data_IF_858237655609
#
_entry.id   IF_858237655609
#
_cell.length_a   1.000
_cell.length_b   1.000
_cell.length_c   1.000
_cell.angle_alpha   90.00
_cell.angle_beta   90.00
_cell.angle_gamma   90.00
#
_symmetry.space_group_name_H-M   'P 1'
#
loop_
_entity.id
_entity.type
_entity.pdbx_description
1 polymer ?
#
# COMPACT_ATOMS: atom_id res chain seq x y z
N UNK A 1 -2.21 -24.63 1.60
CA UNK A 1 -0.79 -25.16 1.55
C UNK A 1 -0.50 -24.01 0.10
N UNK A 2 -0.92 -24.54 -1.28
CA UNK A 2 -0.07 -24.40 -2.19
C UNK A 2 -0.52 -22.58 -2.60
N UNK A 3 -1.27 -22.33 -1.85
CA UNK A 3 -1.31 -20.74 -2.79
C UNK A 3 -0.86 -19.49 -1.28
N UNK A 4 -0.99 -19.92 -0.34
CA UNK A 4 0.06 -19.17 0.53
C UNK A 4 1.96 -19.29 0.00
N UNK A 5 2.24 -20.42 -0.87
CA UNK A 5 3.84 -20.82 -1.36
C UNK A 5 3.45 -19.91 -2.50
N UNK A 6 2.70 -19.73 -3.09
CA UNK A 6 2.16 -18.65 -4.49
C UNK A 6 2.55 -17.49 -3.83
N UNK A 7 1.83 -16.71 -2.65
CA UNK A 7 2.27 -15.94 -2.08
C UNK A 7 3.62 -15.09 -1.48
N UNK A 8 4.17 -16.51 -0.81
CA UNK A 8 5.35 -15.91 -0.31
C UNK A 8 6.40 -15.47 -1.42
N UNK A 9 5.84 -16.70 -2.88
CA UNK A 9 6.94 -16.56 -3.71
C UNK A 9 6.85 -15.10 -4.58
N UNK A 10 5.29 -14.76 -4.72
CA UNK A 10 5.24 -13.57 -5.28
C UNK A 10 5.32 -12.42 -4.60
N UNK A 11 5.38 -12.04 -3.14
CA UNK A 11 6.34 -11.08 -2.46
C UNK A 11 7.29 -11.17 -2.82
N UNK A 12 7.74 -12.45 -2.49
CA UNK A 12 9.96 -12.19 -2.44
C UNK A 12 10.42 -11.92 -3.67
N UNK A 13 9.66 -12.29 -4.87
CA UNK A 13 9.67 -11.98 -6.06
C UNK A 13 9.61 -9.76 -6.31
N UNK A 14 8.64 -9.87 -5.94
CA UNK A 14 8.09 -8.24 -5.89
C UNK A 14 9.59 -7.61 -5.07
N UNK A 15 9.84 -7.99 -3.69
CA UNK A 15 11.02 -7.65 -3.10
C UNK A 15 12.37 -7.14 -3.91
N UNK A 16 12.36 -8.41 -4.70
CA UNK A 16 13.76 -8.62 -5.40
C UNK A 16 13.21 -8.08 -6.75
N UNK A 17 12.35 -7.56 -7.40
CA UNK A 17 12.39 -6.40 -8.26
C UNK A 17 12.54 -4.88 -7.74
N UNK A 18 11.64 -4.73 -6.74
CA UNK A 18 11.82 -3.74 -6.21
C UNK A 18 13.49 -3.52 -6.27
N UNK A 19 14.02 -4.50 -5.20
CA UNK A 19 15.90 -3.85 -5.23
C UNK A 19 16.18 -3.98 -6.51
N UNK A 20 15.84 -4.52 -7.77
CA UNK A 20 16.57 -4.36 -8.59
C UNK A 20 16.88 -3.05 -9.28
N UNK A 21 15.42 -2.63 -9.54
CA UNK A 21 14.98 -1.44 -10.17
C UNK A 21 15.54 -0.30 -9.42
N UNK A 22 15.95 -0.32 -7.89
CA UNK A 22 16.28 0.90 -7.38
C UNK A 22 17.78 0.95 -7.45
N UNK A 23 18.43 -0.11 -7.09
CA UNK A 23 19.83 -0.62 -7.87
C UNK A 23 20.31 -0.01 -9.31
N UNK A 24 19.22 -0.26 -10.39
CA UNK A 24 19.66 0.13 -11.76
C UNK A 24 19.14 1.61 -12.02
N UNK A 25 18.23 2.29 -11.06
CA UNK A 25 17.70 3.43 -10.83
C UNK A 25 18.70 4.30 -10.50
N UNK A 26 18.25 5.80 -10.46
CA UNK A 26 18.87 6.97 -10.51
C UNK A 26 19.74 6.74 -8.91
N UNK A 27 18.93 5.87 -8.12
CA UNK A 27 19.43 5.95 -6.84
C UNK A 27 21.22 5.54 -6.69
N UNK A 28 21.36 4.30 -7.32
CA UNK A 28 22.35 3.40 -7.29
C UNK A 28 23.57 3.79 -8.64
N UNK A 29 22.87 2.55 -9.25
CA UNK A 29 23.76 2.39 -10.97
C UNK A 29 23.75 3.52 -11.83
N UNK A 30 22.17 4.59 -11.70
CA UNK A 30 21.91 5.38 -12.63
C UNK A 30 21.94 5.05 -14.31
N UNK A 31 21.29 3.81 -14.10
CA UNK A 31 21.26 3.06 -15.59
C UNK A 31 19.73 2.96 -16.17
N UNK A 32 18.73 3.80 -15.16
CA UNK A 32 17.79 4.00 -15.66
C UNK A 32 17.33 5.21 -15.65
N UNK A 33 17.21 6.24 -17.02
CA UNK A 33 16.91 7.74 -16.92
C UNK A 33 15.72 7.70 -17.29
N UNK A 34 14.95 8.51 -16.08
CA UNK A 34 13.32 8.41 -16.22
C UNK A 34 13.08 10.19 -16.52
N UNK A 35 12.41 10.32 -18.26
CA UNK A 35 11.97 11.54 -18.70
C UNK A 35 10.98 12.57 -17.62
N UNK A 36 11.57 13.10 -16.57
CA UNK A 36 11.05 13.54 -15.45
C UNK A 36 12.11 14.87 -15.66
N UNK A 37 11.46 16.22 -14.76
CA UNK A 37 12.19 17.38 -14.24
C UNK A 37 12.94 17.03 -13.37
N UNK A 38 14.12 18.00 -12.61
CA UNK A 38 15.05 17.62 -11.67
C UNK A 38 14.26 17.23 -10.22
N UNK A 39 13.28 18.16 -10.23
CA UNK A 39 12.40 17.87 -8.76
C UNK A 39 12.02 16.63 -8.80
N UNK A 40 11.09 16.19 -10.31
CA UNK A 40 10.97 14.23 -10.40
C UNK A 40 11.95 13.50 -9.96
N UNK A 41 13.21 13.79 -10.54
CA UNK A 41 14.09 13.07 -10.30
C UNK A 41 14.52 13.03 -8.53
N UNK A 42 14.25 13.62 -8.03
CA UNK A 42 14.69 13.83 -6.57
C UNK A 42 13.56 12.89 -5.98
N UNK A 43 12.52 13.26 -6.26
CA UNK A 43 10.74 12.62 -5.47
C UNK A 43 11.55 10.59 -5.78
N UNK A 44 11.68 10.80 -7.54
CA UNK A 44 12.15 9.07 -7.56
C UNK A 44 13.01 8.55 -6.61
N UNK A 45 14.48 9.49 -6.65
CA UNK A 45 15.34 8.62 -5.82
C UNK A 45 14.96 8.64 -4.25
N UNK A 46 14.24 10.08 -3.39
CA UNK A 46 13.42 9.91 -2.04
C UNK A 46 12.26 8.27 -2.28
N UNK A 47 11.60 8.28 -2.95
CA UNK A 47 11.06 6.89 -3.19
C UNK A 47 11.37 5.89 -3.11
N UNK A 48 12.37 5.84 -4.10
CA UNK A 48 13.33 4.53 -4.46
C UNK A 48 14.11 4.05 -2.58
N UNK A 49 14.47 5.09 -1.60
CA UNK A 49 15.26 4.86 -0.26
C UNK A 49 14.25 4.10 0.18
N UNK A 50 12.84 4.83 0.17
CA UNK A 50 11.99 4.55 1.34
C UNK A 50 11.27 2.97 1.13
N UNK A 51 11.05 2.82 -0.06
CA UNK A 51 11.23 1.63 -0.79
C UNK A 51 11.75 0.68 -0.43
N UNK A 52 13.31 0.63 -0.39
CA UNK A 52 14.27 0.31 0.10
C UNK A 52 14.71 -0.25 1.90
N UNK A 53 14.03 0.88 2.27
CA UNK A 53 13.79 1.38 4.15
C UNK A 53 12.77 0.57 4.24
N UNK A 54 11.46 0.18 3.75
CA UNK A 54 10.34 -0.03 4.29
C UNK A 54 9.50 -0.93 3.59
N UNK A 55 9.37 -0.73 2.58
CA UNK A 55 8.19 -1.65 1.42
C UNK A 55 9.36 -2.91 1.29
N UNK A 56 10.45 -3.03 0.93
CA UNK A 56 11.29 -4.19 0.66
C UNK A 56 11.05 -5.38 2.02
N UNK A 57 11.58 -4.33 3.52
CA UNK A 57 11.55 -5.54 4.46
C UNK A 57 9.93 -5.83 5.12
N UNK A 58 8.59 -5.00 4.78
CA UNK A 58 7.57 -5.74 4.54
C UNK A 58 7.12 -6.61 3.84
N UNK A 59 7.53 -6.42 2.56
CA UNK A 59 7.08 -7.39 1.65
C UNK A 59 8.41 -9.22 1.91
N UNK A 60 9.49 -8.83 2.78
CA UNK A 60 10.03 -10.09 3.36
C UNK A 60 9.70 -10.34 4.56
N UNK A 61 9.35 -9.67 5.80
CA UNK A 61 8.26 -10.07 6.37
C UNK A 61 7.12 -10.89 6.22
N UNK A 62 6.11 -10.18 5.68
CA UNK A 62 4.98 -10.66 5.31
C UNK A 62 5.29 -12.49 4.08
N UNK A 63 6.22 -12.23 3.41
CA UNK A 63 6.45 -13.35 2.56
C UNK A 63 6.93 -14.67 3.49
N UNK A 64 8.12 -14.21 4.41
CA UNK A 64 7.86 -15.58 5.35
C UNK A 64 6.95 -15.68 6.50
N UNK A 65 6.32 -14.72 6.82
CA UNK A 65 5.06 -15.23 7.18
C UNK A 65 4.16 -16.31 6.22
N UNK A 66 3.82 -15.78 5.25
CA UNK A 66 3.31 -16.62 4.21
C UNK A 66 3.56 -18.42 3.66
N UNK A 67 5.08 -18.36 3.95
CA UNK A 67 5.72 -19.06 3.55
C UNK A 67 5.47 -20.03 4.87
N UNK A 68 5.55 -19.53 6.33
CA UNK A 68 4.95 -20.47 7.37
C UNK A 68 3.48 -20.93 7.41
N UNK A 69 2.56 -20.29 6.28
CA UNK A 69 1.12 -20.34 6.25
C UNK A 69 0.43 -19.63 7.32
N UNK A 70 1.27 -18.66 7.96
CA UNK A 70 0.32 -17.54 8.95
C UNK A 70 -1.10 -17.05 8.56
N UNK A 71 -1.79 -17.38 8.93
CA UNK A 71 -3.23 -16.15 8.74
C UNK A 71 -3.47 -15.32 8.62
N UNK A 72 -2.47 -14.43 9.27
CA UNK A 72 -2.52 -13.42 8.80
C UNK A 72 -1.39 -12.55 7.57
N UNK A 73 -1.19 -13.58 6.67
CA UNK A 73 -0.54 -12.85 5.45
C UNK A 73 -1.11 -12.73 4.61
N UNK A 74 -2.74 -13.12 4.50
CA UNK A 74 -3.21 -12.80 2.81
C UNK A 74 -3.46 -11.12 3.34
N UNK A 75 -3.83 -10.63 4.39
CA UNK A 75 -4.17 -9.24 4.82
C UNK A 75 -3.21 -8.76 4.64
N UNK A 76 -2.00 -8.92 5.29
CA UNK A 76 -0.88 -7.74 5.06
C UNK A 76 -0.37 -7.92 4.20
N UNK A 77 -0.30 -8.79 3.14
CA UNK A 77 0.12 -8.63 1.46
C UNK A 77 -0.26 -7.70 1.00
N UNK A 78 -1.47 -7.52 1.09
CA UNK A 78 -2.30 -6.56 -0.03
C UNK A 78 -1.80 -4.72 0.47
N UNK A 79 -0.79 -4.54 1.15
CA UNK A 79 -0.50 -3.10 1.71
C UNK A 79 0.69 -2.92 0.46
N UNK A 80 1.78 -3.68 1.03
CA UNK A 80 3.08 -3.46 -0.08
C UNK A 80 2.25 -3.23 -1.40
N UNK A 81 1.36 -5.37 -1.71
CA UNK A 81 1.30 -4.86 -3.46
C UNK A 81 0.14 -3.74 -3.63
N UNK A 82 -0.23 -3.27 -3.18
CA UNK A 82 -0.86 -1.89 -3.26
C UNK A 82 -0.58 -0.65 -4.08
N UNK A 83 0.27 -1.17 -2.82
CA UNK A 83 1.60 0.31 -3.04
C UNK A 83 2.41 0.36 -4.09
N UNK A 84 2.78 -0.92 -4.62
CA UNK A 84 3.63 -1.37 -5.61
C UNK A 84 3.17 -1.37 -7.00
N UNK A 85 2.25 -1.71 -7.03
CA UNK A 85 0.79 -1.33 -8.12
C UNK A 85 0.43 0.25 -8.32
N UNK A 86 0.32 0.74 -7.26
CA UNK A 86 0.25 2.54 -7.76
C UNK A 86 1.41 3.34 -8.11
N UNK A 87 2.61 2.56 -7.07
CA UNK A 87 3.80 3.27 -7.49
C UNK A 87 4.36 2.81 -9.17
N UNK A 88 4.68 2.11 -9.48
CA UNK A 88 5.23 1.56 -10.42
C UNK A 88 3.95 1.51 -11.57
N UNK A 89 3.08 1.55 -11.72
CA UNK A 89 1.91 1.96 -12.96
C UNK A 89 2.62 3.52 -12.75
N UNK A 90 2.33 4.48 -12.04
CA UNK A 90 3.04 6.15 -11.99
C UNK A 90 4.40 6.39 -12.96
N UNK A 91 5.17 5.35 -12.45
CA UNK A 91 6.49 4.91 -13.10
C UNK A 91 6.59 4.95 -14.38
N UNK A 92 5.70 4.03 -15.16
CA UNK A 92 5.35 3.74 -16.35
C UNK A 92 4.66 4.88 -17.21
N UNK A 93 3.71 5.25 -16.58
CA UNK A 93 2.45 6.23 -17.43
C UNK A 93 3.08 7.99 -17.41
N UNK A 94 3.74 8.00 -16.45
CA UNK A 94 4.18 9.63 -15.80
C UNK A 94 5.21 10.03 -16.82
N UNK A 95 5.99 9.35 -17.87
CA UNK A 95 7.09 10.01 -18.07
C UNK A 95 6.55 11.06 -19.31
N UNK A 96 7.50 11.83 -19.72
CA UNK A 96 7.40 12.93 -20.93
C UNK A 96 7.97 12.29 -21.99
N UNK A 97 7.38 10.66 -22.54
CA UNK A 97 8.35 9.93 -23.40
C UNK A 97 8.97 11.37 -24.51
N UNK A 98 8.17 12.04 -24.77
CA UNK A 98 8.50 12.65 -26.28
C UNK A 98 9.24 14.19 -26.23
N UNK A 99 9.04 14.97 -24.97
CA UNK A 99 9.33 15.99 -24.57
C UNK A 99 11.00 16.28 -23.84
N UNK A 100 11.32 14.95 -22.77
CA UNK A 100 11.91 14.84 -22.09
C UNK A 100 13.19 13.94 -22.32
N UNK A 101 14.61 13.78 -22.28
CA UNK A 101 15.57 12.72 -22.42
C UNK A 101 15.50 11.97 -21.56
N UNK A 102 15.82 10.64 -21.63
CA UNK A 102 15.68 9.36 -20.96
C UNK A 102 15.83 7.97 -21.64
N UNK A 103 15.71 7.04 -21.09
CA UNK A 103 15.59 5.59 -21.49
C UNK A 103 15.09 4.87 -20.69
N UNK A 104 13.83 5.29 -20.06
CA UNK A 104 12.90 4.27 -18.83
C UNK A 104 12.38 3.45 -19.82
N UNK A 105 11.81 3.61 -21.38
CA UNK A 105 11.32 2.69 -22.10
C UNK A 105 11.35 1.34 -22.53
N UNK A 106 12.83 1.28 -22.36
CA UNK A 106 14.11 0.00 -22.33
C UNK A 106 13.40 -0.77 -21.42
N UNK A 107 13.34 -0.38 -20.28
CA UNK A 107 13.04 -0.81 -18.88
C UNK A 107 11.64 -1.26 -18.58
N UNK A 108 10.54 -0.88 -19.45
CA UNK A 108 9.36 -0.87 -19.36
C UNK A 108 8.77 -2.85 -19.27
N UNK A 109 9.43 -4.03 -19.90
CA UNK A 109 9.60 -5.09 -19.19
C UNK A 109 9.32 -5.10 -17.52
N UNK A 110 10.47 -4.83 -17.47
CA UNK A 110 10.91 -4.62 -15.66
C UNK A 110 9.29 -3.79 -14.71
N UNK A 111 9.41 -2.90 -15.39
CA UNK A 111 8.44 -2.47 -14.45
C UNK A 111 6.98 -2.66 -14.66
N UNK A 112 6.42 -3.41 -15.79
CA UNK A 112 5.48 -4.26 -16.27
C UNK A 112 5.59 -5.79 -15.23
N UNK A 113 6.28 -6.27 -15.06
CA UNK A 113 6.85 -7.38 -14.06
C UNK A 113 6.67 -6.71 -12.89
N UNK A 114 6.96 -5.61 -12.38
CA UNK A 114 6.62 -5.27 -10.62
C UNK A 114 5.08 -4.67 -10.94
N UNK A 115 4.62 -4.39 -11.81
CA UNK A 115 2.80 -4.30 -11.71
C UNK A 115 2.02 -5.29 -11.74
N UNK A 116 2.40 -6.17 -12.95
CA UNK A 116 1.85 -7.81 -12.88
C UNK A 116 1.99 -8.57 -11.85
N UNK A 117 3.65 -8.82 -10.74
CA UNK A 117 3.72 -9.40 -9.80
C UNK A 117 2.70 -8.80 -8.46
N UNK A 118 2.54 -7.18 -8.79
CA UNK A 118 1.90 -6.90 -7.73
C UNK A 118 0.58 -6.68 -7.80
N UNK A 119 -0.25 -6.97 -8.73
CA UNK A 119 -1.21 -7.13 -9.14
C UNK A 119 -2.04 -8.86 -8.86
N UNK A 120 -0.84 -9.49 -8.79
CA UNK A 120 -1.23 -10.98 -8.82
C UNK A 120 -0.96 -10.83 -7.42
N UNK A 121 -0.05 -10.45 -6.23
CA UNK A 121 -0.07 -10.65 -4.70
C UNK A 121 -1.65 -10.10 -4.59
N UNK A 122 -2.06 -9.23 -4.70
CA UNK A 122 -3.65 -8.39 -4.74
C UNK A 122 -4.23 -9.60 -4.63
N UNK A 123 -4.63 -10.12 -5.76
CA UNK A 123 -5.46 -10.74 -6.19
C UNK A 123 -5.45 -12.53 -5.34
N UNK A 124 -4.46 -12.52 -5.26
CA UNK A 124 -4.10 -14.27 -4.37
C UNK A 124 -4.39 -13.82 -2.72
N UNK A 125 -3.79 -12.48 -2.30
CA UNK A 125 -4.50 -11.85 -1.06
C UNK A 125 -6.27 -11.78 -0.74
N UNK A 126 -6.53 -11.19 -2.13
CA UNK A 126 -7.95 -10.64 -1.64
C UNK A 126 -8.50 -12.31 -2.09
N UNK A 127 -8.63 -13.24 -2.84
CA UNK A 127 -9.24 -14.22 -2.57
C UNK A 127 -9.02 -14.95 -2.13
N UNK A 128 -8.44 -14.99 -0.93
CA UNK A 128 -8.01 -16.05 0.29
C UNK A 128 -8.22 -15.30 1.77
N UNK A 129 -9.10 -13.85 1.62
CA UNK A 129 -9.16 -13.05 2.74
C UNK A 129 -11.20 -13.76 2.71
N UNK A 130 -11.46 -13.75 3.88
CA UNK A 130 -13.38 -14.41 3.99
C UNK A 130 -13.45 -13.08 4.65
N UNK A 131 -14.11 -11.96 4.61
CA UNK A 131 -14.77 -10.43 5.75
C UNK A 131 -15.46 -11.26 7.29
N UNK A 132 -15.92 -12.00 7.03
CA UNK A 132 -16.38 -12.82 8.03
C UNK A 132 -15.41 -13.67 9.26
N UNK A 133 -14.25 -14.03 8.48
CA UNK A 133 -13.23 -14.23 9.23
C UNK A 133 -12.20 -13.69 9.71
N UNK A 134 -12.07 -12.62 9.29
CA UNK A 134 -11.36 -11.46 9.83
C UNK A 134 -11.69 -11.11 11.22
N UNK A 135 -10.80 -10.55 12.04
CA UNK A 135 -11.16 -10.59 13.62
C UNK A 135 -12.17 -9.09 13.63
N UNK A 136 -13.59 -9.36 14.28
CA UNK A 136 -14.14 -8.18 14.65
C UNK A 136 -13.20 -6.93 14.96
N UNK A 137 -13.43 -5.50 14.08
CA UNK A 137 -12.83 -4.50 14.49
C UNK A 137 -13.48 -4.06 16.04
N UNK A 138 -12.78 -3.89 16.75
CA UNK A 138 -13.74 -2.89 18.13
C UNK A 138 -14.29 -1.94 17.17
N UNK A 139 -15.54 -1.40 17.89
CA UNK A 139 -16.42 -0.26 17.18
C UNK A 139 -15.85 1.16 17.83
N UNK A 140 -14.41 1.45 18.39
CA UNK A 140 -13.77 2.50 18.38
C UNK A 140 -12.79 2.21 16.89
N UNK A 141 -11.99 1.06 16.81
CA UNK A 141 -11.00 0.98 15.77
C UNK A 141 -12.06 1.31 14.39
N UNK A 142 -12.50 0.22 14.19
CA UNK A 142 -13.57 0.13 12.99
C UNK A 142 -14.47 1.97 12.66
N UNK A 143 -14.64 2.42 13.74
CA UNK A 143 -15.07 4.30 13.34
C UNK A 143 -13.30 5.00 13.24
N UNK A 144 -12.94 4.84 13.80
CA UNK A 144 -11.56 5.09 13.80
C UNK A 144 -10.81 5.07 12.36
N UNK A 145 -11.01 4.37 11.85
CA UNK A 145 -10.20 3.65 10.50
C UNK A 145 -11.25 4.02 9.40
N UNK A 146 -12.70 4.51 10.02
CA UNK A 146 -13.46 4.92 8.91
C UNK A 146 -13.76 6.43 9.02
N UNK A 147 -13.39 7.11 9.63
CA UNK A 147 -13.39 8.46 9.76
C UNK A 147 -11.72 9.03 9.63
N UNK A 148 -10.42 8.24 9.52
CA UNK A 148 -9.54 8.40 9.03
C UNK A 148 -8.89 8.17 7.36
N UNK A 149 -10.08 7.12 6.29
CA UNK A 149 -10.32 6.81 5.11
C UNK A 149 -10.95 8.28 4.72
N UNK A 150 -12.16 8.68 5.67
CA UNK A 150 -12.57 9.97 4.65
C UNK A 150 -11.79 10.99 5.30
N UNK A 151 -10.94 11.48 5.82
CA UNK A 151 -9.87 12.65 6.39
C UNK A 151 -9.24 12.40 4.88
N UNK A 152 -8.54 11.20 5.03
CA UNK A 152 -7.62 11.24 3.91
C UNK A 152 -7.93 11.57 2.24
N UNK A 153 -9.31 11.08 2.31
CA UNK A 153 -9.95 11.45 0.64
C UNK A 153 -10.51 12.87 0.70
N UNK A 154 -10.88 13.38 1.81
CA UNK A 154 -10.74 15.18 2.00
C UNK A 154 -9.73 15.73 1.67
N UNK A 155 -8.36 15.30 2.73
CA UNK A 155 -7.33 15.92 2.58
C UNK A 155 -6.92 15.50 0.90
N UNK A 156 -6.02 14.16 0.06
CA UNK A 156 -6.14 14.24 -1.16
C UNK A 156 -6.63 14.79 -2.16
N UNK A 157 -8.20 15.42 -1.91
CA UNK A 157 -8.66 16.20 -3.28
C UNK A 157 -8.42 17.73 -2.85
N UNK A 158 -9.00 17.88 -1.08
CA UNK A 158 -8.78 19.81 -1.39
C UNK A 158 -7.22 19.84 -0.69
N UNK A 159 -6.71 19.54 0.35
CA UNK A 159 -5.20 19.69 0.67
C UNK A 159 -4.23 19.64 -0.10
N UNK A 160 -4.08 18.46 -1.07
CA UNK A 160 -3.39 18.33 -2.21
C UNK A 160 -3.52 18.41 -3.76
N UNK A 161 -4.81 18.63 -3.96
CA UNK A 161 -5.14 18.56 -5.26
C UNK A 161 -5.78 19.76 -6.22
N UNK A 162 -6.59 20.14 -5.33
CA UNK A 162 -7.54 21.39 -5.70
C UNK A 162 -7.16 22.32 -6.11
N UNK A 163 -6.03 23.04 -5.60
CA UNK A 163 -5.50 24.32 -5.99
C UNK A 163 -4.50 24.35 -6.71
N UNK A 164 -3.80 22.72 -7.18
CA UNK A 164 -3.02 22.54 -8.05
C UNK A 164 -4.12 22.36 -9.56
N UNK A 165 -5.09 21.79 -9.38
CA UNK A 165 -6.07 21.50 -10.21
C UNK A 165 -6.41 22.84 -10.91
N UNK A 166 -7.07 23.56 -10.28
CA UNK A 166 -8.08 24.68 -10.01
C UNK A 166 -6.61 25.49 -11.21
N UNK A 167 -5.16 25.92 -10.83
CA UNK A 167 -3.94 26.52 -11.90
C UNK A 167 -3.99 26.06 -12.86
N UNK A 168 -4.19 24.73 -13.10
CA UNK A 168 -3.86 24.27 -14.29
C UNK A 168 -4.90 24.27 -15.12
N UNK A 169 -6.45 24.33 -14.56
CA UNK A 169 -7.47 24.87 -15.47
C UNK A 169 -7.70 26.32 -15.95
N UNK A 170 -6.77 27.12 -15.55
CA UNK A 170 -6.91 28.48 -15.64
C UNK A 170 -6.26 28.78 -16.83
N UNK A 171 -6.70 29.85 -17.73
CA UNK A 171 -5.96 30.64 -18.77
C UNK A 171 -4.35 30.79 -19.05
N UNK A 172 -3.57 30.71 -17.79
CA UNK A 172 -2.19 31.19 -17.76
C UNK A 172 -1.88 30.21 -16.17
N UNK A 173 -1.69 28.46 -16.68
CA UNK A 173 -1.51 28.38 -15.40
C UNK A 173 0.12 28.45 -14.76
N UNK A 174 0.85 28.41 -13.74
CA UNK A 174 1.99 28.77 -12.88
C UNK A 174 2.95 27.97 -12.72
N UNK A 175 1.65 26.71 -12.25
CA UNK A 175 2.33 25.64 -11.14
C UNK A 175 3.85 25.05 -12.05
N UNK A 176 4.55 25.15 -11.16
CA UNK A 176 6.07 24.11 -11.75
C UNK A 176 5.66 22.62 -12.36
N UNK A 177 5.12 21.74 -11.48
CA UNK A 177 4.74 20.45 -11.47
C UNK A 177 3.67 20.32 -12.57
N UNK A 178 2.64 21.26 -13.40
CA UNK A 178 1.77 21.33 -14.43
C UNK A 178 3.15 21.38 -15.72
N UNK A 179 3.88 22.41 -15.92
CA UNK A 179 4.33 22.97 -16.66
C UNK A 179 5.46 22.37 -17.45
N UNK A 180 6.01 22.09 -16.06
CA UNK A 180 7.92 21.22 -16.09
C UNK A 180 7.09 19.60 -16.90
N UNK A 181 6.25 18.48 -16.10
CA UNK A 181 5.96 17.46 -16.47
C UNK A 181 4.81 17.36 -16.15
N UNK A 182 3.94 17.77 -17.40
CA UNK A 182 2.48 17.81 -17.70
C UNK A 182 1.59 16.39 -17.36
N UNK A 183 2.16 14.85 -18.00
CA UNK A 183 1.97 13.62 -18.34
C UNK A 183 1.72 13.40 -16.74
N UNK A 184 3.01 13.32 -15.89
CA UNK A 184 3.02 13.30 -14.66
C UNK A 184 2.05 13.57 -14.11
N UNK A 185 1.31 14.89 -14.43
CA UNK A 185 0.62 15.60 -13.28
C UNK A 185 -0.78 15.15 -13.44
N UNK A 186 -1.40 15.20 -14.41
CA UNK A 186 -2.53 14.43 -14.91
C UNK A 186 -2.33 12.80 -14.45
N UNK A 187 -1.20 12.05 -14.79
CA UNK A 187 -1.43 11.11 -14.30
C UNK A 187 -1.70 10.66 -13.04
N UNK A 188 -0.97 11.47 -11.50
CA UNK A 188 -1.23 11.65 -10.24
C UNK A 188 -2.67 12.06 -10.02
N UNK A 189 -3.09 12.97 -10.58
CA UNK A 189 -4.26 13.08 -10.06
C UNK A 189 -5.48 12.19 -10.70
N UNK A 190 -4.90 11.75 -12.12
CA UNK A 190 -6.20 10.40 -12.47
C UNK A 190 -6.21 9.18 -11.32
N UNK A 191 -4.82 8.97 -10.67
CA UNK A 191 -4.61 7.82 -9.69
C UNK A 191 -5.69 8.44 -8.53
N UNK A 192 -5.37 9.49 -7.99
CA UNK A 192 -5.81 10.19 -6.73
C UNK A 192 -7.03 10.56 -6.75
N UNK A 193 -7.78 11.24 -7.55
CA UNK A 193 -9.03 11.87 -7.65
C UNK A 193 -9.88 10.77 -8.16
N UNK A 194 -9.25 9.95 -9.34
CA UNK A 194 -10.23 8.95 -9.88
C UNK A 194 -10.14 7.45 -9.68
N UNK A 195 -9.08 7.18 -8.61
CA UNK A 195 -9.22 6.08 -8.18
C UNK A 195 -9.09 5.73 -6.82
N UNK A 196 -8.19 6.41 -5.84
CA UNK A 196 -7.44 6.66 -4.54
C UNK A 196 -8.99 7.06 -3.54
N UNK A 197 -8.51 8.41 -3.93
CA UNK A 197 -9.99 9.17 -3.04
C UNK A 197 -11.22 8.74 -3.16
N UNK A 198 -11.65 8.07 -3.96
CA UNK A 198 -12.95 7.65 -4.05
C UNK A 198 -13.38 6.16 -3.21
N UNK A 199 -12.07 5.22 -3.68
CA UNK A 199 -12.01 4.19 -2.75
C UNK A 199 -12.09 4.48 -1.45
N UNK A 200 -10.85 5.50 -0.97
CA UNK A 200 -10.93 5.43 0.78
C UNK A 200 -12.63 6.28 1.36
N UNK A 201 -12.79 6.77 0.35
CA UNK A 201 -14.24 7.78 0.44
C UNK A 201 -15.18 6.47 1.01
N UNK A 202 -15.42 5.62 -0.19
CA UNK A 202 -16.49 4.82 -0.27
C UNK A 202 -16.05 3.65 0.83
N UNK A 203 -15.08 3.21 1.42
CA UNK A 203 -14.79 2.20 2.09
C UNK A 203 -15.06 3.37 3.61
N UNK A 204 -13.89 4.02 3.70
CA UNK A 204 -14.37 4.88 4.92
C UNK A 204 -16.08 4.99 5.78
N UNK A 205 -17.05 5.21 4.40
CA UNK A 205 -18.26 5.19 4.50
C UNK A 205 -18.90 4.05 4.97
N UNK A 206 -18.67 3.59 4.17
CA UNK A 206 -18.95 1.63 4.40
C UNK A 206 -18.76 1.35 6.04
N UNK A 207 -17.48 2.01 6.91
CA UNK A 207 -16.78 0.97 8.13
C UNK A 207 -17.76 2.27 8.65
N UNK A 208 -18.06 3.39 8.60
CA UNK A 208 -19.29 4.26 9.54
C UNK A 208 -20.65 3.56 9.42
N UNK A 209 -21.04 3.25 8.47
CA UNK A 209 -22.38 2.31 8.59
C UNK A 209 -22.18 0.85 8.84
N UNK A 210 -21.19 0.51 9.06
CA UNK A 210 -20.82 -0.90 9.74
C UNK A 210 -20.83 -1.98 8.85
N UNK A 211 -20.87 -1.93 7.88
CA UNK A 211 -20.92 -2.49 6.34
C UNK A 211 -19.69 -3.92 6.42
N UNK A 212 -19.80 -4.95 6.27
CA UNK A 212 -19.15 -6.10 6.54
C UNK A 212 -18.03 -6.10 5.44
N UNK A 213 -18.70 -5.59 4.49
CA UNK A 213 -17.70 -6.07 2.61
C UNK A 213 -16.56 -5.22 3.03
N UNK A 214 -16.92 -3.56 4.28
CA UNK A 214 -15.74 -2.81 4.07
C UNK A 214 -14.58 -2.68 4.81
N UNK A 215 -14.48 -3.93 5.66
CA UNK A 215 -13.31 -4.10 6.47
C UNK A 215 -12.39 -4.84 5.73
N UNK A 216 -12.31 -5.54 4.84
CA UNK A 216 -11.37 -5.98 4.02
C UNK A 216 -10.56 -5.29 3.07
N UNK A 217 -11.42 -4.39 2.63
CA UNK A 217 -10.28 -3.18 1.53
C UNK A 217 -9.83 -2.34 2.65
N UNK A 218 -10.51 -1.89 3.35
CA UNK A 218 -9.75 -1.08 4.91
C UNK A 218 -8.53 -1.50 5.04
N UNK A 219 -8.16 -2.96 5.30
CA UNK A 219 -6.92 -3.40 5.21
C UNK A 219 -5.72 -2.79 4.51
N UNK A 220 -6.18 -3.31 3.57
CA UNK A 220 -5.32 -2.87 2.56
C UNK A 220 -5.00 -1.77 1.87
N UNK A 221 -6.14 -0.67 2.06
CA UNK A 221 -5.79 0.85 1.68
C UNK A 221 -5.14 1.66 2.77
N UNK A 222 -5.53 1.42 4.04
CA UNK A 222 -4.83 2.11 5.08
C UNK A 222 -3.39 1.46 5.40
N UNK A 223 -3.59 0.22 4.88
CA UNK A 223 -1.58 0.06 5.01
C UNK A 223 -1.12 0.52 3.71
N UNK A 224 -1.53 0.33 2.55
CA UNK A 224 -0.59 0.82 1.71
C UNK A 224 -0.81 2.70 1.29
N UNK A 225 -1.50 3.47 2.33
CA UNK A 225 -1.20 4.79 2.55
C UNK A 225 0.04 4.88 3.63
N UNK A 226 -0.06 4.06 4.40
CA UNK A 226 1.26 4.07 5.56
C UNK A 226 2.38 4.13 4.42
N UNK A 227 2.39 3.17 3.83
CA UNK A 227 3.73 2.92 2.60
C UNK A 227 4.04 4.52 1.54
N UNK A 228 2.80 4.95 1.18
CA UNK A 228 2.51 5.73 0.31
C UNK A 228 3.19 7.23 1.34
N UNK A 229 3.12 7.08 2.51
CA UNK A 229 3.57 8.16 3.49
C UNK A 229 5.16 8.65 3.45
N UNK A 230 5.56 6.62 3.77
CA UNK A 230 6.53 7.04 4.01
C UNK A 230 7.62 7.49 3.01
N UNK A 231 6.84 6.98 1.97
CA UNK A 231 7.44 7.09 0.18
C UNK A 231 7.65 8.45 -0.02
N UNK A 232 6.59 9.42 0.56
CA UNK A 232 6.39 10.99 0.31
C UNK A 232 7.45 11.42 1.44
N UNK A 233 7.59 11.13 1.98
CA UNK A 233 8.65 11.11 3.54
C UNK A 233 10.05 11.09 2.91
N UNK A 234 10.11 9.92 2.49
CA UNK A 234 11.85 9.94 1.51
C UNK A 234 11.90 10.86 0.51
N UNK A 235 10.57 11.50 -0.56
CA UNK A 235 10.48 12.22 -1.65
C UNK A 235 11.03 13.56 -0.97
N UNK A 236 10.49 14.04 -0.05
CA UNK A 236 10.67 15.47 0.58
C UNK A 236 12.08 15.15 1.53
N UNK A 237 12.42 14.39 2.01
CA UNK A 237 14.16 14.62 2.27
C UNK A 237 15.13 14.28 0.95
N UNK A 238 14.91 13.61 0.05
CA UNK A 238 15.84 13.72 -1.24
C UNK A 238 15.81 15.38 -1.84
N UNK A 239 14.46 15.80 -1.86
CA UNK A 239 14.42 16.92 -2.30
C UNK A 239 14.82 18.00 -1.30
N UNK A 240 14.86 17.91 -0.14
CA UNK A 240 15.96 19.11 0.88
C UNK A 240 17.03 18.64 0.69
N UNK A 241 17.75 17.54 0.22
CA UNK A 241 19.01 16.95 0.35
C UNK A 241 19.78 17.48 -1.13
N UNK A 242 18.72 17.47 -1.80
CA UNK A 242 19.14 18.09 -3.29
C UNK A 242 19.40 19.99 -3.59
N UNK A 243 18.70 20.49 -2.49
CA UNK A 243 18.30 21.84 -2.85
C UNK A 243 17.20 22.31 -3.58
N UNK A 244 16.25 21.44 -3.87
CA UNK A 244 15.22 21.43 -4.35
C UNK A 244 14.24 23.09 -4.24
N UNK A 245 14.08 23.45 -5.32
CA UNK A 245 12.94 24.49 -5.12
C UNK A 245 12.13 24.47 -4.46
N UNK A 246 11.19 23.17 -4.42
CA UNK A 246 9.98 22.96 -3.85
C UNK A 246 9.98 21.91 -2.55
N UNK A 247 11.62 22.10 -1.83
CA UNK A 247 11.26 21.47 -0.63
C UNK A 247 11.14 22.09 0.27
N UNK A 248 10.36 21.61 1.11
CA UNK A 248 10.80 22.59 2.73
C UNK A 248 10.88 21.38 4.08
N UNK A 249 11.54 21.95 4.91
CA UNK A 249 11.37 20.93 5.92
C UNK A 249 10.67 20.46 6.92
N UNK A 250 9.62 21.97 7.14
CA UNK A 250 8.34 21.69 7.20
C UNK A 250 7.19 20.61 6.65
N UNK A 251 7.54 20.49 5.20
CA UNK A 251 6.97 19.28 4.48
C UNK A 251 7.48 17.83 4.74
N UNK A 252 8.72 17.66 4.85
CA UNK A 252 9.46 16.63 5.61
C UNK A 252 8.97 16.20 6.56
N UNK A 253 8.77 17.30 8.06
CA UNK A 253 8.83 16.74 9.17
C UNK A 253 7.35 16.71 9.04
N UNK A 254 6.11 16.79 9.12
CA UNK A 254 5.18 16.82 8.70
C UNK A 254 4.56 15.15 8.16
N UNK A 255 5.21 15.08 6.58
CA UNK A 255 5.02 13.84 6.26
C UNK A 255 5.99 12.57 7.49
N UNK A 256 6.87 12.65 7.63
CA UNK A 256 7.35 11.88 8.53
C UNK A 256 6.57 11.56 10.01
N UNK A 257 6.10 12.60 10.63
CA UNK A 257 5.18 12.39 11.23
C UNK A 257 3.87 11.61 11.23
N UNK A 258 3.15 12.45 9.91
CA UNK A 258 2.63 11.29 9.19
C UNK A 258 2.35 10.29 9.57
N UNK A 259 3.67 9.54 8.54
CA UNK A 259 3.85 8.55 8.34
C UNK A 259 3.88 7.18 9.35
N UNK A 260 4.50 8.28 10.77
CA UNK A 260 5.35 7.67 11.98
C UNK A 260 3.66 7.15 12.53
N UNK A 261 2.74 8.14 12.78
CA UNK A 261 1.80 8.36 13.76
C UNK A 261 0.47 7.06 12.51
N UNK A 262 0.79 7.23 11.21
CA UNK A 262 0.40 5.94 10.01
C UNK A 262 0.63 4.81 11.14
N UNK A 263 2.35 4.37 10.97
CA UNK A 263 2.47 2.92 11.08
C UNK A 263 2.32 2.51 13.11
N UNK A 264 1.98 3.52 13.47
CA UNK A 264 1.63 3.19 14.77
C UNK A 264 -0.13 2.58 14.83
N UNK A 265 -0.69 3.29 13.81
CA UNK A 265 -2.15 3.19 13.37
C UNK A 265 -2.46 1.97 13.03
N UNK A 266 -1.31 1.69 11.82
CA UNK A 266 -1.21 0.20 11.56
C UNK A 266 -1.17 -1.21 12.32
N UNK A 267 0.05 -0.93 12.87
CA UNK A 267 0.09 -2.24 13.57
C UNK A 267 -1.26 -2.20 15.01
N UNK A 268 -1.66 -1.01 15.13
CA UNK A 268 -2.78 -1.47 16.28
C UNK A 268 -4.23 -2.02 15.58
N UNK A 269 -3.84 -1.71 13.86
CA UNK A 269 -4.89 -2.25 12.72
C UNK A 269 -4.91 -3.54 12.98
N UNK A 270 -3.51 -4.01 12.65
CA UNK A 270 -2.99 -5.13 11.89
C UNK A 270 -2.90 -6.18 13.26
N UNK A 271 -2.46 -6.15 14.54
CA UNK A 271 -2.33 -6.59 16.01
C UNK A 271 -3.32 -7.43 16.27
N UNK A 272 -4.69 -7.77 16.16
CA UNK A 272 -5.10 -8.88 16.71
C UNK A 272 -5.20 -9.76 15.32
N UNK A 273 -4.81 -9.76 14.48
CA UNK A 273 -4.69 -10.79 13.44
C UNK A 273 -3.48 -11.77 14.08
N UNK A 274 -2.85 -11.37 14.66
CA UNK A 274 -1.57 -12.22 15.37
C UNK A 274 -1.99 -12.85 16.31
N UNK A 275 -2.98 -12.46 17.32
CA UNK A 275 -3.64 -12.78 18.58
C UNK A 275 -4.89 -14.39 18.21
N UNK A 276 -5.27 -14.15 16.95
CA UNK A 276 -6.37 -15.50 16.27
C UNK A 276 -5.19 -16.68 16.07
N UNK A 277 -4.36 -16.47 15.31
CA UNK A 277 -3.76 -17.48 15.06
C UNK A 277 -2.65 -18.22 16.13
N UNK A 278 -2.52 -17.12 17.71
CA UNK A 278 -2.04 -18.26 18.76
C UNK A 278 -3.22 -19.21 19.44
N UNK A 279 -4.58 -18.55 19.44
CA UNK A 279 -5.72 -19.35 20.08
C UNK A 279 -5.88 -20.47 19.53
N UNK A 280 -6.02 -20.75 18.08
CA UNK A 280 -5.95 -21.79 17.44
C UNK A 280 -5.02 -22.69 17.80
N UNK A 281 -3.78 -22.79 18.06
CA UNK A 281 -2.95 -23.56 18.81
C UNK A 281 -2.89 -23.67 20.35
N UNK A 282 -3.80 -23.47 20.88
CA UNK A 282 -3.93 -23.91 22.18
C UNK A 282 -5.02 -24.38 22.94
N UNK A 283 -6.17 -24.34 21.36
CA UNK A 283 -7.47 -25.33 22.03
C UNK A 283 -7.62 -26.44 22.06
N UNK A 284 -7.32 -27.13 23.47
CA UNK A 284 -7.56 -28.23 23.71
C UNK A 284 -8.56 -29.12 23.40
N UNK A 285 -7.65 -29.91 22.34
CA UNK A 285 -8.92 -31.36 21.96
C UNK A 285 -9.78 -32.21 23.09
N UNK A 286 -11.11 -31.12 23.90
CA UNK A 286 -11.63 -31.99 24.25
C UNK A 286 -12.72 -32.66 23.33
N UNK A 287 -11.72 -33.96 23.78
CA UNK A 287 -12.85 -35.13 23.02
C UNK A 287 -13.93 -35.26 24.33
N UNK A 288 -15.08 -34.95 24.05
CA UNK A 288 -16.10 -35.40 24.91
C UNK A 288 -17.58 -35.51 23.98
N UNK A 289 -17.27 -36.49 23.19
CA UNK A 289 -18.04 -37.31 22.13
C UNK A 289 -17.72 -38.59 22.25
N UNK A 290 -17.75 -39.17 23.15
CA UNK A 290 -18.34 -40.86 23.57
C UNK A 290 -18.66 -40.77 24.87
N UNK A 291 -19.83 -40.79 25.04
CA UNK A 291 -20.43 -41.50 26.64
C UNK A 291 -21.87 -41.68 27.05
N UNK A 292 -22.88 -40.76 26.35
CA UNK A 292 -23.72 -40.50 26.64
C UNK A 292 -25.18 -41.57 26.05
N UNK A 293 -24.95 -42.25 25.47
CA UNK A 293 -25.62 -43.36 24.72
C UNK A 293 -25.18 -45.01 25.18
N UNK A 294 -24.98 -45.09 26.06
CA UNK A 294 -25.24 -46.14 26.65
C UNK A 294 -25.67 -46.95 28.18
N UNK A 295 -26.24 -45.67 28.57
CA UNK A 295 -27.27 -46.15 29.94
C UNK A 295 -28.63 -45.81 29.75
N UNK A 296 -28.88 -46.06 28.68
CA UNK A 296 -30.73 -46.32 28.13
C UNK A 296 -31.20 -47.57 27.85
N UNK A 297 -30.13 -48.60 27.34
CA UNK A 297 -30.78 -49.96 27.45
C UNK A 297 -30.53 -50.75 28.07
N UNK A 298 -30.50 -50.74 29.74
CA UNK A 298 -30.74 -51.49 30.51
C UNK A 298 -31.82 -51.18 31.95
N UNK A 299 -32.64 -50.51 31.43
CA UNK A 299 -34.13 -50.86 32.33
C UNK A 299 -35.16 -51.35 30.82
N UNK A 300 -35.59 -52.50 31.04
CA UNK A 300 -36.49 -52.94 30.93
C UNK A 300 -36.23 -54.68 30.31
N UNK A 301 -36.22 -55.56 30.90
CA UNK A 301 -36.36 -56.73 31.04
C UNK A 301 -36.33 -56.90 32.74
#
# INVERSE_FOLDING_TARGET
MRTNRCLAAGLGLLAALVVSYAILGPLILNQIHFRTSSSGLNQIRGGDLAALAVVVPVCVVVGVLAWRNHPAAPVLALAPALFAMYTYSQLILGNEYLKLPGNVERYFPLLLAMFLVSAAVVLLGWTQIVPGNLPPMSGRLGRGSGILLVVIAVFVVVGLHLRSLVDAMSEQPAGAAYLDTPVTFWVVKFYDLGIVAPAALCVGVGLLRRYLWARKPAYGILGAYVLLAWSVAGMAFSMLLNGDPDASVAQFGGMAALASAGSVFAYLLYRPLFVMAGSAVHAPVTASGRGREQRSLRRSV
#
